data_IF_899302696115
#
_entry.id   IF_899302696115
#
_cell.length_a   1.000
_cell.length_b   1.000
_cell.length_c   1.000
_cell.angle_alpha   90.00
_cell.angle_beta   90.00
_cell.angle_gamma   90.00
#
_symmetry.space_group_name_H-M   'P 1'
#
loop_
_entity.id
_entity.type
_entity.pdbx_description
1 polymer ?
#
# COMPACT_ATOMS: atom_id res chain seq x y z
N UNK A 1 -36.77 0.08 21.41
CA UNK A 1 -37.55 0.60 20.57
C UNK A 1 -36.03 1.79 20.18
N UNK A 2 -35.97 0.82 19.29
CA UNK A 2 -34.25 1.72 18.78
C UNK A 2 -34.83 3.11 18.13
N UNK A 3 -34.45 4.41 19.01
CA UNK A 3 -34.72 5.46 18.44
C UNK A 3 -33.94 5.96 16.85
N UNK A 4 -34.09 7.07 16.78
CA UNK A 4 -33.39 7.59 15.12
C UNK A 4 -32.27 7.53 15.15
N UNK A 5 -31.77 8.05 16.73
CA UNK A 5 -29.76 7.93 16.91
C UNK A 5 -29.08 6.42 16.37
N UNK A 6 -30.05 5.58 17.04
CA UNK A 6 -29.74 4.15 17.14
C UNK A 6 -29.47 3.73 15.82
N UNK A 7 -30.66 4.40 14.88
CA UNK A 7 -31.00 4.28 13.87
C UNK A 7 -29.52 4.73 12.54
N UNK A 8 -29.29 5.78 13.15
CA UNK A 8 -28.00 7.14 12.60
C UNK A 8 -26.64 6.26 13.04
N UNK A 9 -26.55 5.75 14.04
CA UNK A 9 -25.31 4.90 14.36
C UNK A 9 -24.91 3.56 13.54
N UNK A 10 -26.01 2.97 13.42
CA UNK A 10 -25.99 1.30 12.95
C UNK A 10 -25.64 1.95 11.41
N UNK A 11 -26.57 3.09 10.82
CA UNK A 11 -25.84 2.93 9.01
C UNK A 11 -24.41 3.67 9.30
N UNK A 12 -24.04 4.56 10.01
CA UNK A 12 -22.82 4.99 9.94
C UNK A 12 -21.56 3.71 9.88
N UNK A 13 -22.18 3.04 10.91
CA UNK A 13 -20.59 1.71 11.29
C UNK A 13 -20.97 1.28 10.07
N UNK A 14 -21.94 0.85 9.79
CA UNK A 14 -22.14 -0.03 8.05
C UNK A 14 -21.09 0.57 6.87
N UNK A 15 -21.22 2.03 6.92
CA UNK A 15 -20.80 2.98 5.60
C UNK A 15 -19.13 2.65 6.07
N UNK A 16 -19.02 2.90 7.44
CA UNK A 16 -17.22 3.17 7.82
C UNK A 16 -16.67 1.70 7.68
N UNK A 17 -17.65 0.28 7.91
CA UNK A 17 -16.89 -1.05 7.39
C UNK A 17 -16.98 -1.20 6.23
N UNK A 18 -17.77 -1.05 5.91
CA UNK A 18 -18.00 -1.11 4.47
C UNK A 18 -16.45 -0.17 3.23
N UNK A 19 -16.75 1.00 3.67
CA UNK A 19 -15.60 1.70 3.49
C UNK A 19 -13.94 1.19 3.78
N UNK A 20 -13.99 0.87 5.21
CA UNK A 20 -12.90 -0.12 5.47
C UNK A 20 -12.23 -1.20 4.44
N UNK A 21 -13.43 -2.12 4.67
CA UNK A 21 -13.36 -3.61 3.35
C UNK A 21 -13.19 -2.84 1.91
N UNK A 22 -13.40 -2.13 1.32
CA UNK A 22 -13.11 -1.54 -0.03
C UNK A 22 -11.84 -1.12 0.13
N UNK A 23 -11.37 -0.49 0.92
CA UNK A 23 -9.63 0.29 1.19
C UNK A 23 -8.81 -1.07 1.54
N UNK A 24 -9.15 -1.95 1.90
CA UNK A 24 -8.64 -3.39 2.18
C UNK A 24 -8.28 -4.15 1.28
N UNK A 25 -9.67 -4.21 0.44
CA UNK A 25 -9.24 -4.81 -0.61
C UNK A 25 -8.45 -4.52 -2.12
N UNK A 26 -8.72 -3.09 -2.17
CA UNK A 26 -7.88 -2.37 -3.37
C UNK A 26 -6.45 -2.18 -2.57
N UNK A 27 -5.92 -3.15 -1.55
CA UNK A 27 -4.55 -2.58 -1.59
C UNK A 27 -3.70 -3.75 -2.62
N UNK A 28 -3.61 -3.40 -3.64
CA UNK A 28 -2.24 -4.11 -4.45
C UNK A 28 -0.90 -4.55 -3.78
N UNK A 29 -1.20 -6.07 -3.43
CA UNK A 29 0.36 -6.23 -2.82
C UNK A 29 1.31 -6.76 -4.06
N UNK A 30 2.29 -5.86 -3.47
CA UNK A 30 3.75 -6.23 -5.03
C UNK A 30 3.82 -7.10 -4.67
N UNK A 31 4.32 -8.10 -5.06
CA UNK A 31 5.27 -9.45 -4.86
C UNK A 31 6.65 -9.04 -5.52
N UNK A 32 7.83 -8.77 -4.86
CA UNK A 32 9.11 -8.41 -5.13
C UNK A 32 9.57 -9.60 -5.54
N UNK A 33 10.36 -9.62 -6.70
CA UNK A 33 11.28 -10.54 -7.86
C UNK A 33 12.35 -10.94 -6.95
N UNK A 34 13.17 -11.77 -7.07
CA UNK A 34 13.85 -12.73 -6.02
C UNK A 34 14.70 -13.58 -6.42
N UNK A 35 15.94 -13.67 -6.95
CA UNK A 35 16.74 -15.08 -7.47
C UNK A 35 17.32 -15.98 -6.45
N UNK A 36 17.68 -16.89 -6.80
CA UNK A 36 17.77 -18.46 -6.29
C UNK A 36 18.50 -18.08 -5.07
N UNK A 37 19.64 -17.00 -4.86
CA UNK A 37 20.27 -16.60 -3.95
C UNK A 37 19.78 -15.26 -2.62
N UNK A 38 18.70 -15.07 -3.30
CA UNK A 38 17.86 -14.42 -2.30
C UNK A 38 17.87 -12.98 -2.56
N UNK A 39 18.83 -12.79 -3.76
CA UNK A 39 18.74 -11.43 -3.91
C UNK A 39 17.32 -10.71 -4.21
N UNK A 40 16.66 -9.57 -3.85
CA UNK A 40 15.45 -8.91 -4.18
C UNK A 40 15.91 -7.31 -5.33
N UNK A 41 15.29 -7.64 -6.44
CA UNK A 41 15.43 -7.15 -7.76
C UNK A 41 13.96 -5.73 -7.58
N UNK A 42 14.48 -4.54 -8.23
CA UNK A 42 13.47 -3.45 -8.21
C UNK A 42 12.54 -3.68 -9.16
N UNK A 43 11.22 -3.57 -8.90
CA UNK A 43 9.94 -3.72 -10.28
C UNK A 43 10.04 -2.97 -11.02
N UNK A 44 10.81 -1.76 -11.36
CA UNK A 44 10.75 -0.50 -11.39
C UNK A 44 12.16 -0.70 -12.98
N UNK A 45 12.94 -1.09 -12.32
CA UNK A 45 14.85 -0.31 -13.21
C UNK A 45 15.19 -2.18 -13.15
N UNK A 46 14.94 -3.18 -12.66
CA UNK A 46 15.71 -4.37 -12.55
C UNK A 46 16.89 -3.92 -11.92
N UNK A 47 17.38 -3.25 -11.13
CA UNK A 47 18.20 -3.06 -10.32
C UNK A 47 18.28 -3.99 -8.98
N UNK A 48 19.25 -4.20 -8.74
CA UNK A 48 18.96 -5.09 -6.95
C UNK A 48 18.78 -4.04 -5.99
N UNK A 49 18.19 -4.39 -4.87
CA UNK A 49 17.72 -3.77 -3.84
C UNK A 49 18.75 -3.85 -2.92
N UNK A 50 19.61 -2.86 -2.27
CA UNK A 50 20.15 -2.59 -1.14
C UNK A 50 19.82 -3.38 0.12
N UNK A 51 20.83 -4.53 0.15
CA UNK A 51 20.58 -4.97 1.81
C UNK A 51 20.13 -4.17 2.60
N UNK A 52 21.00 -3.36 3.09
CA UNK A 52 20.18 -2.20 4.23
C UNK A 52 18.87 -1.60 4.25
N UNK A 53 18.51 -1.64 2.66
CA UNK A 53 16.88 -1.46 2.80
C UNK A 53 15.77 -2.57 2.75
N UNK A 54 16.61 -3.75 2.53
CA UNK A 54 15.70 -5.09 3.40
C UNK A 54 15.67 -5.03 4.46
N UNK A 55 16.70 -4.84 5.11
CA UNK A 55 16.89 -4.90 6.94
C UNK A 55 15.72 -4.00 6.86
N UNK A 56 15.53 -2.51 6.74
CA UNK A 56 14.88 -1.96 7.36
C UNK A 56 13.42 -1.63 7.23
N UNK A 57 13.14 -2.29 5.65
CA UNK A 57 11.88 -2.86 4.94
C UNK A 57 12.12 -4.32 4.42
N UNK A 58 11.40 -4.95 4.61
CA UNK A 58 11.38 -6.65 4.91
C UNK A 58 10.42 -6.97 3.31
N UNK A 59 9.84 -6.02 2.69
CA UNK A 59 9.09 -6.31 1.98
C UNK A 59 8.96 -5.16 0.81
N UNK A 60 10.17 -4.28 1.10
CA UNK A 60 10.62 -3.31 -0.06
C UNK A 60 10.57 -3.89 -1.50
N UNK A 61 9.78 -3.70 -2.77
CA UNK A 61 10.01 -4.05 -3.66
C UNK A 61 10.42 -3.27 -4.85
N UNK A 62 11.29 -2.13 -4.30
CA UNK A 62 11.52 -1.37 -5.23
C UNK A 62 12.37 -0.48 -4.55
N UNK A 63 13.90 0.10 -5.52
CA UNK A 63 14.40 0.79 -4.81
C UNK A 63 14.25 1.83 -4.42
N UNK A 64 14.94 2.84 -3.48
CA UNK A 64 14.76 4.32 -2.59
C UNK A 64 14.42 5.15 -4.30
N UNK A 65 15.02 5.38 -5.20
CA UNK A 65 14.92 6.29 -6.12
C UNK A 65 13.41 6.54 -6.58
N UNK A 66 13.07 5.07 -7.28
CA UNK A 66 12.30 4.49 -8.04
C UNK A 66 10.82 4.74 -6.86
N UNK A 67 11.06 4.24 -5.78
CA UNK A 67 10.57 4.59 -4.79
C UNK A 67 9.95 5.81 -4.53
N UNK A 68 10.91 6.82 -4.24
CA UNK A 68 10.47 8.28 -4.32
C UNK A 68 10.44 8.97 -5.18
N UNK A 69 10.22 8.48 -6.29
CA UNK A 69 9.69 8.72 -7.97
C UNK A 69 7.81 8.49 -8.15
N UNK A 70 7.80 7.25 -7.65
CA UNK A 70 6.31 7.27 -7.75
C UNK A 70 5.78 7.87 -6.36
N UNK A 71 6.38 8.11 -5.66
CA UNK A 71 5.37 8.87 -4.72
C UNK A 71 5.20 9.94 -4.65
N UNK A 72 6.20 10.51 -5.24
CA UNK A 72 6.08 11.84 -6.06
C UNK A 72 4.97 12.32 -7.01
N UNK A 73 4.78 11.11 -7.70
CA UNK A 73 3.92 11.63 -9.03
C UNK A 73 2.53 10.95 -8.46
N UNK A 74 2.12 9.88 -7.35
CA UNK A 74 1.43 9.65 -6.77
C UNK A 74 0.66 11.24 -6.16
N UNK A 75 1.39 12.06 -5.59
CA UNK A 75 1.15 13.05 -5.59
C UNK A 75 0.65 14.19 -6.15
N UNK A 76 0.74 14.47 -7.50
CA UNK A 76 0.32 15.03 -8.59
C UNK A 76 -1.09 14.23 -9.09
N UNK A 77 -1.00 13.06 -8.84
CA UNK A 77 -2.66 12.59 -9.98
C UNK A 77 -3.40 12.59 -8.75
N UNK A 78 -3.12 12.72 -7.33
CA UNK A 78 -4.04 12.98 -6.13
C UNK A 78 -3.86 14.56 -5.84
N UNK A 79 -4.16 15.50 -6.50
CA UNK A 79 -3.97 16.84 -6.04
C UNK A 79 -4.91 17.29 -5.11
N UNK A 80 -3.93 17.51 -3.78
CA UNK A 80 -4.42 18.57 -2.92
C UNK A 80 -3.81 19.82 -3.10
#
# INVERSE_FOLDING_TARGET
MTDLFDRAQKNEQETRDRDLANQLARRVTETPDQDAAGNRFCLSCGEQIAIERLEAAPNAVRCVPCQSWREREGRHRHGV
#
